data_IF_182349318010
#
_entry.id   IF_182349318010
#
_cell.length_a   1.000
_cell.length_b   1.000
_cell.length_c   1.000
_cell.angle_alpha   90.00
_cell.angle_beta   90.00
_cell.angle_gamma   90.00
#
_symmetry.space_group_name_H-M   'P 1'
#
loop_
_entity.id
_entity.type
_entity.pdbx_description
1 polymer ?
#
# COMPACT_ATOMS: atom_id res chain seq x y z
N UNK A 1 51.45 12.37 3.98
CA UNK A 1 50.37 13.00 3.86
C UNK A 1 49.37 11.93 3.58
N UNK A 2 49.13 10.70 4.58
CA UNK A 2 48.09 10.02 4.40
C UNK A 2 46.85 9.78 5.75
N UNK A 3 46.62 11.15 5.88
CA UNK A 3 45.22 11.14 6.99
C UNK A 3 44.02 11.95 6.38
N UNK A 4 43.98 12.58 4.95
CA UNK A 4 43.05 12.99 4.58
C UNK A 4 42.08 11.58 3.79
N UNK A 5 42.80 10.74 3.59
CA UNK A 5 42.42 9.47 2.46
C UNK A 5 41.88 8.23 3.75
N UNK A 6 42.66 8.55 4.94
CA UNK A 6 41.80 7.84 6.15
C UNK A 6 40.89 8.20 6.40
N UNK A 7 40.37 9.34 6.76
CA UNK A 7 39.17 9.93 7.44
C UNK A 7 37.79 10.03 6.56
N UNK A 8 38.42 10.20 5.05
CA UNK A 8 37.23 10.05 4.32
C UNK A 8 36.85 8.51 3.80
N UNK A 9 37.62 7.67 4.07
CA UNK A 9 37.41 5.94 4.35
C UNK A 9 36.86 5.58 5.70
N UNK A 10 37.14 6.05 6.66
CA UNK A 10 36.29 5.90 8.03
C UNK A 10 34.93 6.50 7.16
N UNK A 11 34.42 7.82 7.11
CA UNK A 11 33.28 8.84 7.09
C UNK A 11 32.75 7.73 6.32
N UNK A 12 33.46 7.21 5.22
CA UNK A 12 32.16 6.67 4.33
C UNK A 12 31.99 4.59 4.75
N UNK A 13 32.78 4.10 5.94
CA UNK A 13 32.33 3.18 6.18
C UNK A 13 31.01 3.27 7.92
N UNK A 14 31.62 4.26 7.95
CA UNK A 14 30.24 4.68 9.19
C UNK A 14 28.99 5.28 8.80
N UNK A 15 28.99 6.11 7.41
CA UNK A 15 27.53 5.87 6.20
C UNK A 15 27.12 4.34 6.19
N UNK A 16 27.73 3.53 5.59
CA UNK A 16 27.71 2.50 5.46
C UNK A 16 26.69 1.54 6.24
N UNK A 17 27.83 1.97 7.15
CA UNK A 17 27.32 1.00 8.76
C UNK A 17 25.65 1.21 9.18
N UNK A 18 25.85 2.80 9.06
CA UNK A 18 23.93 3.26 9.44
C UNK A 18 23.37 2.77 8.56
N UNK A 19 23.08 3.15 6.91
CA UNK A 19 22.17 2.75 6.19
C UNK A 19 21.98 1.26 6.71
N UNK A 20 23.02 0.04 6.97
CA UNK A 20 22.88 -1.07 7.00
C UNK A 20 22.50 -1.85 8.40
N UNK A 21 21.79 -0.77 9.55
CA UNK A 21 21.52 -0.58 10.80
C UNK A 21 19.98 -0.33 10.13
N UNK A 22 19.78 0.86 9.60
CA UNK A 22 18.19 1.06 9.02
C UNK A 22 17.87 0.35 8.12
N UNK A 23 17.93 -0.42 7.05
CA UNK A 23 17.85 -1.43 6.45
C UNK A 23 17.38 -2.96 6.96
N UNK A 24 18.12 -2.90 8.13
CA UNK A 24 17.73 -4.74 9.23
C UNK A 24 16.80 -4.28 10.25
N UNK A 25 16.41 -3.08 10.42
CA UNK A 25 15.31 -2.16 11.42
C UNK A 25 14.10 -2.21 10.18
N UNK A 26 14.11 -1.53 8.91
CA UNK A 26 13.22 -1.95 8.11
C UNK A 26 12.74 -3.22 7.70
N UNK A 27 13.55 -4.19 7.58
CA UNK A 27 13.19 -5.54 7.44
C UNK A 27 12.41 -6.09 8.42
N UNK A 28 12.62 -6.26 9.53
CA UNK A 28 12.34 -6.23 10.76
C UNK A 28 10.76 -6.26 10.68
N UNK A 29 10.33 -4.30 10.65
CA UNK A 29 9.54 -3.90 10.34
C UNK A 29 8.32 -4.42 9.87
N UNK A 30 8.62 -4.41 8.46
CA UNK A 30 8.15 -5.40 7.21
C UNK A 30 7.42 -6.67 7.40
N UNK A 31 8.59 -7.66 8.49
CA UNK A 31 8.11 -8.98 8.57
C UNK A 31 6.93 -8.93 9.81
N UNK A 32 7.11 -7.95 10.43
CA UNK A 32 6.18 -7.86 11.43
C UNK A 32 4.85 -7.14 11.13
N UNK A 33 4.93 -6.43 10.00
CA UNK A 33 3.91 -6.23 9.54
C UNK A 33 3.37 -7.19 8.33
N UNK A 34 3.86 -8.05 7.69
CA UNK A 34 3.48 -8.78 7.08
C UNK A 34 2.32 -10.14 8.33
N UNK A 35 2.81 -9.97 8.58
CA UNK A 35 2.65 -11.10 10.85
C UNK A 35 1.32 -10.75 10.96
N UNK A 36 1.16 -9.14 11.28
CA UNK A 36 0.37 -8.44 11.83
C UNK A 36 -1.30 -7.97 10.38
N UNK A 37 -0.84 -8.32 9.21
CA UNK A 37 -1.73 -8.39 8.62
C UNK A 37 -2.31 -9.80 8.38
N UNK A 38 -1.29 -10.89 8.29
CA UNK A 38 -2.34 -12.34 8.35
C UNK A 38 -3.20 -12.36 9.57
N UNK A 39 -2.85 -12.01 11.07
CA UNK A 39 -3.29 -12.40 12.08
C UNK A 39 -5.00 -11.18 11.98
N UNK A 40 -4.91 -10.19 10.94
CA UNK A 40 -5.79 -9.59 11.22
C UNK A 40 -6.90 -10.10 9.97
N UNK A 41 -6.52 -10.30 9.05
CA UNK A 41 -7.21 -11.65 8.40
C UNK A 41 -8.10 -12.51 9.23
N UNK A 42 -6.63 -13.91 9.61
CA UNK A 42 -7.70 -14.78 10.25
C UNK A 42 -8.16 -14.38 11.79
N UNK A 43 -8.22 -13.02 12.20
CA UNK A 43 -9.44 -12.86 13.23
C UNK A 43 -10.14 -12.27 12.50
N UNK A 44 -10.46 -11.59 11.03
CA UNK A 44 -11.90 -11.25 10.52
C UNK A 44 -12.50 -12.57 9.72
N UNK A 45 -11.85 -13.82 9.94
CA UNK A 45 -12.05 -15.09 9.32
C UNK A 45 -12.92 -15.65 10.84
N UNK A 46 -11.93 -15.55 11.41
CA UNK A 46 -12.57 -16.56 12.70
C UNK A 46 -14.10 -15.55 13.72
N UNK A 47 -13.86 -13.97 13.52
CA UNK A 47 -15.03 -13.59 14.22
C UNK A 47 -16.58 -13.92 12.75
N UNK A 48 -16.11 -14.09 11.60
CA UNK A 48 -17.36 -14.14 10.97
C UNK A 48 -17.45 -15.27 11.12
N UNK A 49 -16.76 -16.58 11.33
CA UNK A 49 -17.24 -18.04 11.68
C UNK A 49 -17.68 -18.05 13.05
N UNK A 50 -17.63 -16.93 14.02
CA UNK A 50 -18.49 -17.15 15.51
C UNK A 50 -19.54 -16.51 15.50
N UNK A 51 -19.48 -15.40 14.22
CA UNK A 51 -21.29 -14.32 13.97
C UNK A 51 -21.81 -15.34 13.43
N UNK A 52 -21.25 -16.34 12.47
CA UNK A 52 -22.67 -17.67 12.05
C UNK A 52 -22.60 -18.93 12.69
N UNK A 53 -21.84 -19.72 13.54
CA UNK A 53 -22.15 -20.01 14.85
C UNK A 53 -23.13 -19.89 15.83
N UNK A 54 -23.17 -18.35 16.07
CA UNK A 54 -23.88 -17.67 17.40
C UNK A 54 -25.49 -17.25 16.32
N UNK A 55 -25.28 -17.24 14.99
CA UNK A 55 -26.94 -17.07 14.36
C UNK A 55 -27.59 -18.28 14.27
N UNK A 56 -26.61 -19.27 14.17
CA UNK A 56 -27.50 -20.85 13.88
C UNK A 56 -27.64 -21.53 14.85
N UNK A 57 -27.12 -21.15 16.45
CA UNK A 57 -27.82 -21.18 17.75
C UNK A 57 -28.85 -20.83 18.30
N UNK A 58 -28.82 -19.19 18.11
CA UNK A 58 -30.15 -18.46 18.30
C UNK A 58 -31.49 -19.40 17.08
N UNK A 59 -31.02 -19.71 15.73
CA UNK A 59 -32.15 -20.26 14.76
C UNK A 59 -32.38 -21.55 15.66
N UNK A 60 -31.23 -22.35 15.93
CA UNK A 60 -31.93 -23.82 16.79
C UNK A 60 -32.57 -23.65 18.21
N UNK A 61 -32.76 -22.37 18.62
CA UNK A 61 -34.03 -22.24 20.01
C UNK A 61 -33.03 -21.68 21.14
N UNK A 62 -31.79 -21.31 21.01
CA UNK A 62 -31.14 -21.26 21.84
C UNK A 62 -31.49 -19.50 22.21
N UNK A 63 -31.92 -19.33 23.61
CA UNK A 63 -31.40 -17.96 23.82
C UNK A 63 -30.51 -16.63 23.97
N UNK A 64 -29.97 -15.62 23.42
CA UNK A 64 -29.23 -15.01 23.67
C UNK A 64 -28.57 -14.79 25.43
N UNK A 65 -29.29 -14.96 26.16
CA UNK A 65 -29.34 -15.31 28.07
C UNK A 65 -28.44 -16.63 28.09
N UNK A 66 -29.10 -17.51 27.45
CA UNK A 66 -28.47 -18.79 27.47
C UNK A 66 -27.15 -18.53 27.03
N UNK A 67 -27.01 -17.90 25.87
CA UNK A 67 -25.64 -17.81 25.64
C UNK A 67 -24.49 -17.60 26.29
N UNK A 68 -25.08 -16.07 27.03
CA UNK A 68 -24.37 -15.29 27.79
C UNK A 68 -24.25 -15.94 29.18
N UNK A 69 -25.10 -17.01 29.52
CA UNK A 69 -24.64 -17.79 30.53
C UNK A 69 -23.60 -18.72 30.77
N UNK A 70 -24.13 -19.14 29.29
CA UNK A 70 -22.50 -20.00 28.81
C UNK A 70 -20.90 -19.53 28.79
N UNK A 71 -21.23 -18.04 28.70
CA UNK A 71 -19.78 -17.16 28.46
C UNK A 71 -19.91 -16.70 26.67
N UNK A 72 -20.63 -17.58 26.17
CA UNK A 72 -20.41 -16.91 24.40
C UNK A 72 -21.63 -15.04 24.25
N UNK A 73 -20.48 -14.20 24.42
CA UNK A 73 -21.10 -13.14 24.03
C UNK A 73 -21.54 -12.72 22.76
N UNK A 74 -22.55 -12.20 22.37
CA UNK A 74 -22.85 -11.73 20.98
C UNK A 74 -21.54 -10.85 20.32
N UNK A 75 -21.74 -11.42 19.00
CA UNK A 75 -20.88 -11.14 18.14
C UNK A 75 -20.85 -9.78 17.87
N UNK A 76 -19.61 -8.68 18.75
CA UNK A 76 -19.97 -7.25 18.02
C UNK A 76 -19.75 -7.20 16.16
N UNK A 77 -20.38 -6.75 15.85
CA UNK A 77 -20.94 -6.48 14.35
C UNK A 77 -20.18 -5.81 14.14
N UNK A 78 -19.58 -6.70 12.96
CA UNK A 78 -17.92 -6.46 12.38
C UNK A 78 -18.10 -4.91 11.88
N UNK A 79 -16.82 -4.90 12.13
CA UNK A 79 -16.41 -3.24 12.04
C UNK A 79 -16.63 -3.41 10.38
N UNK A 80 -17.83 -2.64 10.16
CA UNK A 80 -17.49 -2.73 8.89
C UNK A 80 -16.82 -1.98 7.59
N UNK A 81 -15.59 -2.27 7.53
CA UNK A 81 -14.70 -1.23 6.69
C UNK A 81 -15.72 -0.61 5.98
N UNK A 82 -16.06 0.44 5.75
CA UNK A 82 -17.21 1.02 5.15
C UNK A 82 -16.87 0.85 3.68
N UNK A 83 -18.40 -0.30 3.06
CA UNK A 83 -18.27 0.61 1.78
C UNK A 83 -18.42 1.53 1.31
N UNK A 84 -16.77 1.73 0.29
CA UNK A 84 -16.59 2.74 -0.21
C UNK A 84 -17.84 3.12 -1.25
N UNK A 85 -18.36 4.03 -0.82
CA UNK A 85 -19.42 4.68 -2.01
C UNK A 85 -18.51 4.47 -3.21
N UNK A 86 -18.60 3.53 -4.28
CA UNK A 86 -17.81 3.88 -5.30
C UNK A 86 -18.34 5.24 -5.96
N UNK A 87 -17.27 6.55 -5.65
CA UNK A 87 -17.50 7.47 -6.07
C UNK A 87 -18.03 7.77 -7.42
N UNK A 88 -19.07 8.13 -7.57
CA UNK A 88 -19.77 8.92 -9.24
C UNK A 88 -18.25 9.29 -9.50
N UNK A 89 -17.77 8.64 -10.97
CA UNK A 89 -16.71 9.56 -11.53
C UNK A 89 -17.74 10.14 -12.61
N UNK A 90 -18.03 11.25 -12.05
CA UNK A 90 -17.70 12.46 -12.95
C UNK A 90 -16.10 12.98 -13.68
N UNK A 91 -16.91 12.60 -14.95
CA UNK A 91 -16.17 12.34 -15.91
C UNK A 91 -14.91 14.34 -15.60
N UNK A 92 -13.40 14.17 -15.92
CA UNK A 92 -12.48 14.21 -15.99
C UNK A 92 -12.28 14.92 -17.23
N UNK A 93 -12.88 15.49 -18.04
CA UNK A 93 -12.37 16.12 -19.40
C UNK A 93 -10.61 16.15 -19.18
N UNK A 94 -9.96 15.13 -19.35
CA UNK A 94 -8.59 16.01 -19.70
C UNK A 94 -8.44 16.10 -21.20
N UNK A 95 -8.28 17.40 -20.91
CA UNK A 95 -7.04 18.31 -22.37
C UNK A 95 -6.03 17.89 -21.96
N UNK A 96 -5.63 17.25 -23.33
CA UNK A 96 -4.18 16.70 -23.60
C UNK A 96 -3.03 18.19 -23.87
N UNK A 97 -1.90 18.24 -22.52
CA UNK A 97 -0.71 19.75 -23.09
C UNK A 97 -0.34 19.03 -24.44
N UNK A 98 -0.17 19.80 -25.54
CA UNK A 98 0.08 19.42 -26.76
C UNK A 98 2.00 19.22 -25.81
N UNK A 99 3.11 18.74 -26.59
CA UNK A 99 3.78 18.58 -26.22
C UNK A 99 5.28 19.89 -27.07
N UNK A 100 6.13 20.45 -26.28
CA UNK A 100 6.70 21.53 -26.76
C UNK A 100 7.81 20.86 -27.94
N UNK A 101 7.37 21.69 -29.16
CA UNK A 101 8.25 21.20 -30.33
C UNK A 101 9.83 22.23 -29.96
N UNK A 102 10.60 21.14 -29.94
CA UNK A 102 12.40 22.06 -29.81
C UNK A 102 13.00 22.03 -31.16
N UNK A 103 13.13 23.33 -31.35
CA UNK A 103 13.80 23.39 -32.18
C UNK A 103 15.42 23.16 -32.45
N UNK A 104 15.69 21.89 -33.09
CA UNK A 104 16.94 21.40 -33.47
C UNK A 104 16.68 21.64 -35.01
N UNK A 105 18.27 21.98 -35.27
CA UNK A 105 18.28 22.65 -36.56
C UNK A 105 18.91 21.51 -37.61
N UNK A 106 19.35 22.06 -38.77
CA UNK A 106 20.25 21.55 -39.82
C UNK A 106 20.03 21.01 -41.19
N UNK A 107 20.11 21.24 -42.03
CA UNK A 107 20.70 21.09 -43.49
C UNK A 107 18.98 20.79 -44.62
N UNK A 108 18.66 21.48 -45.08
CA UNK A 108 20.01 21.62 -46.69
C UNK A 108 19.49 21.14 -47.98
N UNK A 109 18.38 21.40 -48.97
CA UNK A 109 18.10 21.54 -50.16
C UNK A 109 17.96 22.70 -50.82
N UNK A 110 18.15 22.41 -51.90
CA UNK A 110 18.37 23.43 -52.95
C UNK A 110 17.73 23.08 -53.97
N UNK A 111 16.37 24.09 -54.70
CA UNK A 111 15.50 23.79 -55.62
C UNK A 111 15.20 24.22 -56.15
N UNK A 112 15.73 25.01 -57.18
CA UNK A 112 15.42 26.06 -58.45
C UNK A 112 13.97 25.75 -59.35
N UNK A 113 13.29 26.53 -59.38
CA UNK A 113 12.10 25.97 -60.16
C UNK A 113 12.25 27.63 -61.37
N UNK A 114 12.82 26.45 -62.52
CA UNK A 114 12.28 27.68 -64.06
C UNK A 114 10.90 28.05 -64.18
N UNK A 115 11.10 29.17 -64.37
CA UNK A 115 9.69 29.72 -64.88
C UNK A 115 9.94 29.54 -66.44
N UNK A 116 8.85 29.15 -66.83
CA UNK A 116 8.87 28.77 -68.62
C UNK A 116 7.94 30.29 -69.01
#
# INVERSE_FOLDING_TARGET
MASLSTDTQTYRDKLRAAIDARMTLVDGLATAAASRNAALVALDEAEASYAREYRAALSAGWTERELRDAGLAAPTAARGTGTRRAGRSRGASATPLAPAAVPQGGTGEVGEPLAS
#
